data_IF_049632379282
#
_entry.id   IF_049632379282
#
_cell.length_a   1.000
_cell.length_b   1.000
_cell.length_c   1.000
_cell.angle_alpha   90.00
_cell.angle_beta   90.00
_cell.angle_gamma   90.00
#
_symmetry.space_group_name_H-M   'P 1'
#
loop_
_entity.id
_entity.type
_entity.pdbx_description
1 polymer ?
#
# COMPACT_ATOMS: atom_id res chain seq x y z
N UNK A 1 -1.42 6.93 -13.77
CA UNK A 1 -1.85 7.13 -13.18
C UNK A 1 -0.90 6.78 -11.88
N UNK A 2 -0.83 5.49 -11.86
CA UNK A 2 0.15 5.28 -10.23
C UNK A 2 1.38 6.19 -10.18
N UNK A 3 1.92 6.07 -11.38
CA UNK A 3 3.49 6.67 -10.89
C UNK A 3 3.35 8.62 -10.52
N UNK A 4 2.08 9.04 -11.34
CA UNK A 4 1.89 10.41 -10.78
C UNK A 4 1.82 10.42 -9.78
N UNK A 5 1.12 9.74 -9.22
CA UNK A 5 0.47 9.92 -7.63
C UNK A 5 1.79 9.54 -6.81
N UNK A 6 2.60 8.33 -7.14
CA UNK A 6 4.02 8.33 -5.97
C UNK A 6 5.02 9.81 -6.83
N UNK A 7 4.80 10.09 -7.86
CA UNK A 7 5.93 11.47 -8.22
C UNK A 7 5.22 12.37 -7.42
N UNK A 8 3.74 12.85 -7.24
CA UNK A 8 3.26 14.07 -6.26
C UNK A 8 3.15 13.99 -4.88
N UNK A 9 3.59 12.79 -4.70
CA UNK A 9 3.40 11.95 -3.22
C UNK A 9 4.87 12.21 -2.14
N UNK A 10 5.90 11.63 -3.01
CA UNK A 10 7.41 11.36 -2.61
C UNK A 10 8.50 11.95 -3.48
N UNK A 11 9.30 12.94 -2.70
CA UNK A 11 10.27 13.33 -3.18
C UNK A 11 11.72 12.38 -3.68
N UNK A 12 12.35 12.95 -4.86
CA UNK A 12 13.85 11.91 -5.05
C UNK A 12 14.73 12.29 -4.37
N UNK A 13 14.92 12.75 -3.32
CA UNK A 13 15.90 12.75 -1.97
C UNK A 13 16.35 11.63 -1.28
N UNK A 14 15.75 10.46 -1.71
CA UNK A 14 16.50 9.55 -0.19
C UNK A 14 15.72 8.97 0.92
N UNK A 15 14.66 9.87 1.26
CA UNK A 15 14.13 10.12 2.60
C UNK A 15 13.02 9.66 2.63
N UNK A 16 12.29 9.88 0.92
CA UNK A 16 10.38 9.47 1.51
C UNK A 16 10.49 7.84 1.13
N UNK A 17 9.97 7.41 1.65
CA UNK A 17 8.71 6.00 1.92
C UNK A 17 7.61 5.93 1.51
N UNK A 18 6.91 5.11 0.70
CA UNK A 18 6.03 4.56 -0.07
C UNK A 18 5.51 2.94 0.41
N UNK A 19 4.48 2.95 1.11
CA UNK A 19 4.45 1.73 1.88
C UNK A 19 3.29 0.71 0.96
N UNK A 20 3.88 -0.62 0.43
CA UNK A 20 3.74 -1.48 -0.81
C UNK A 20 3.33 -2.75 -0.06
N UNK A 21 2.56 -3.23 -0.45
CA UNK A 21 1.97 -4.70 0.43
C UNK A 21 3.10 -5.74 -0.71
N UNK A 22 3.19 -6.77 -0.19
CA UNK A 22 3.65 -7.80 0.09
C UNK A 22 3.33 -8.95 0.27
N UNK A 23 2.81 -10.46 -1.36
CA UNK A 23 2.94 -9.92 -2.16
C UNK A 23 2.04 -8.59 -3.53
N UNK A 24 3.10 -8.55 -3.77
CA UNK A 24 2.52 -7.00 -4.99
C UNK A 24 2.99 -7.33 -6.00
N UNK A 25 2.20 -6.49 -6.99
CA UNK A 25 2.24 -6.37 -8.34
C UNK A 25 3.81 -5.50 -8.72
N UNK A 26 4.70 -6.03 -9.31
CA UNK A 26 6.28 -5.44 -8.93
C UNK A 26 6.34 -4.28 -10.01
N UNK A 27 5.36 -3.56 -10.92
CA UNK A 27 5.36 -2.01 -11.47
C UNK A 27 5.63 -1.79 -9.86
N UNK A 28 5.05 -1.43 -9.10
CA UNK A 28 5.22 -0.26 -7.54
C UNK A 28 6.29 -0.06 -7.27
N UNK A 29 7.08 -1.53 -7.12
CA UNK A 29 8.20 -0.78 -6.68
C UNK A 29 9.47 -0.77 -7.51
N UNK A 30 9.44 -1.29 -8.70
CA UNK A 30 10.20 -0.24 -10.02
C UNK A 30 9.91 0.79 -10.17
N UNK A 31 8.78 1.25 -9.79
CA UNK A 31 8.22 2.82 -10.26
C UNK A 31 9.42 3.80 -8.78
N UNK A 32 9.15 3.14 -8.01
CA UNK A 32 9.64 3.94 -6.88
C UNK A 32 11.05 4.26 -6.65
N UNK A 33 12.02 2.75 -6.81
CA UNK A 33 13.60 2.51 -7.29
C UNK A 33 13.57 3.37 -8.06
N UNK A 34 13.17 3.08 -9.46
CA UNK A 34 13.82 4.04 -10.42
C UNK A 34 13.69 5.76 -10.02
N UNK A 35 13.06 5.96 -9.50
CA UNK A 35 12.94 7.15 -8.49
C UNK A 35 13.92 7.60 -7.66
N UNK A 36 14.25 6.58 -6.84
CA UNK A 36 14.76 6.49 -5.73
C UNK A 36 14.19 6.84 -4.78
N UNK A 37 13.23 6.63 -4.37
CA UNK A 37 12.20 7.00 -2.89
C UNK A 37 12.34 5.42 -2.19
N UNK A 38 12.14 5.16 -1.67
CA UNK A 38 12.28 4.01 -0.64
C UNK A 38 11.27 3.15 -0.75
N UNK A 39 11.12 1.93 -0.62
CA UNK A 39 9.63 1.01 -0.32
C UNK A 39 10.12 0.21 1.09
N UNK A 40 9.19 0.48 1.71
CA UNK A 40 8.95 -0.84 3.38
C UNK A 40 7.72 -1.41 2.89
N UNK A 41 7.23 -2.53 3.27
CA UNK A 41 6.85 -3.69 2.75
C UNK A 41 6.15 -4.14 3.80
N UNK A 42 4.46 -3.99 4.28
CA UNK A 42 4.14 -4.57 4.61
C UNK A 42 3.10 -6.16 4.08
N UNK A 43 2.84 -6.89 5.33
CA UNK A 43 3.11 -8.53 4.86
C UNK A 43 1.21 -8.59 4.41
N UNK A 44 0.80 -9.33 3.34
CA UNK A 44 -0.21 -9.68 3.28
C UNK A 44 -0.34 -11.40 3.90
N UNK A 45 -1.80 -11.55 4.32
CA UNK A 45 -2.07 -12.82 5.14
C UNK A 45 -2.28 -14.11 3.92
N UNK A 46 -1.39 -14.51 3.43
CA UNK A 46 -1.88 -16.02 2.87
C UNK A 46 -3.05 -16.82 3.46
N UNK A 47 -2.85 -17.18 4.76
CA UNK A 47 -3.75 -17.86 5.83
C UNK A 47 -5.27 -16.84 5.93
N UNK A 48 -5.37 -15.77 5.55
CA UNK A 48 -6.30 -15.41 5.54
C UNK A 48 -6.90 -14.54 4.36
N UNK A 49 -6.99 -14.96 3.10
CA UNK A 49 -7.33 -14.80 1.58
C UNK A 49 -6.56 -13.15 1.54
N UNK A 50 -5.29 -13.26 1.67
CA UNK A 50 -4.37 -12.38 1.64
C UNK A 50 -5.08 -11.04 2.03
N UNK A 51 -5.60 -10.54 2.94
CA UNK A 51 -5.78 -9.74 4.01
C UNK A 51 -4.80 -9.03 4.30
N UNK A 52 -4.50 -7.69 4.54
CA UNK A 52 -3.30 -6.91 5.16
C UNK A 52 -3.40 -7.78 6.91
N UNK A 53 -1.90 -7.51 6.77
CA UNK A 53 -2.06 -7.74 8.22
C UNK A 53 -1.37 -6.74 8.98
N UNK A 54 -2.43 -5.97 9.74
CA UNK A 54 -2.55 -5.02 10.32
C UNK A 54 -1.15 -5.04 11.39
N UNK A 55 -0.56 -5.88 11.84
CA UNK A 55 0.13 -5.69 13.14
C UNK A 55 1.57 -5.37 12.04
N UNK A 56 1.45 -6.09 10.79
CA UNK A 56 2.66 -6.09 10.05
C UNK A 56 2.45 -4.55 9.46
N UNK A 57 1.45 -3.80 9.20
CA UNK A 57 1.01 -2.35 8.46
C UNK A 57 1.89 -1.59 9.87
N UNK A 58 0.94 -1.09 10.94
CA UNK A 58 1.31 -0.26 12.12
C UNK A 58 3.11 -0.77 12.38
N UNK A 59 3.40 -1.74 12.09
CA UNK A 59 5.26 -1.59 12.47
C UNK A 59 5.97 -0.97 11.32
N UNK A 60 5.35 -1.07 10.39
CA UNK A 60 5.81 -0.22 8.98
C UNK A 60 5.51 1.11 9.05
N UNK A 61 4.79 1.84 9.69
CA UNK A 61 3.94 3.07 9.92
C UNK A 61 4.84 3.49 10.86
N UNK A 62 5.12 2.84 11.95
CA UNK A 62 5.58 3.22 12.83
C UNK A 62 7.46 3.15 12.63
N UNK A 63 7.97 2.38 11.69
CA UNK A 63 9.33 2.72 11.32
C UNK A 63 9.16 3.67 10.47
N UNK A 64 8.23 4.24 9.80
CA UNK A 64 8.18 5.29 9.13
C UNK A 64 7.72 6.52 8.86
N UNK A 65 7.22 6.87 10.63
CA UNK A 65 6.89 8.18 11.17
C UNK A 65 6.71 9.34 10.36
N UNK A 66 7.88 9.26 9.84
CA UNK A 66 8.82 10.85 9.72
C UNK A 66 8.83 11.13 8.21
N UNK A 67 9.01 9.89 7.73
CA UNK A 67 9.32 9.39 5.65
C UNK A 67 8.31 8.94 5.17
N UNK A 68 7.21 8.09 5.67
CA UNK A 68 6.05 7.83 4.88
C UNK A 68 5.37 8.65 4.03
N UNK A 69 5.44 9.09 2.63
CA UNK A 69 4.20 9.61 2.09
C UNK A 69 3.14 9.17 1.48
N UNK A 70 3.10 7.76 1.81
CA UNK A 70 1.49 7.25 1.23
C UNK A 70 1.62 5.64 1.38
N UNK A 71 0.62 5.04 1.18
CA UNK A 71 0.32 3.33 1.71
C UNK A 71 -0.39 3.35 -0.07
N UNK A 72 -0.04 2.07 -0.87
CA UNK A 72 -0.31 1.97 -1.97
C UNK A 72 -1.35 0.23 -1.53
N UNK A 73 -3.03 0.38 -2.03
CA UNK A 73 -3.33 -0.70 -2.14
C UNK A 73 -4.06 -1.43 -3.50
N UNK A 74 -4.07 -2.09 -3.62
CA UNK A 74 -4.06 -2.86 -4.73
C UNK A 74 -5.07 -3.99 -3.98
N UNK A 75 -6.57 -3.39 -4.53
CA UNK A 75 -7.36 -4.91 -4.21
C UNK A 75 -9.00 -3.90 -5.23
N UNK A 76 -9.14 -4.98 -6.22
CA UNK A 76 -8.90 -6.47 -6.22
C UNK A 76 -7.48 -6.84 -6.51
N UNK A 77 -6.57 -7.53 -5.28
CA UNK A 77 -5.55 -8.14 -5.76
C UNK A 77 -4.98 -8.63 -7.18
N UNK A 78 -3.68 -7.92 -7.19
CA UNK A 78 -2.55 -8.83 -8.26
C UNK A 78 -1.11 -9.16 -6.98
N UNK A 79 -0.73 -10.10 -7.14
CA UNK A 79 -1.03 -11.39 -7.37
C UNK A 79 -2.19 -12.48 -7.12
N UNK A 80 -2.75 -11.52 -5.79
CA UNK A 80 -3.45 -12.69 -4.60
C UNK A 80 -5.06 -12.88 -5.36
N UNK A 81 -5.59 -12.23 -5.93
CA UNK A 81 -7.15 -12.23 -6.60
C UNK A 81 -7.98 -11.87 -5.24
N UNK A 82 -7.15 -11.25 -4.08
CA UNK A 82 -8.40 -11.02 -3.39
C UNK A 82 -9.04 -9.94 -3.21
N UNK A 83 -10.14 -10.02 -2.74
CA UNK A 83 -11.28 -8.70 -2.61
C UNK A 83 -11.53 -8.95 -1.23
N UNK A 84 -10.76 -7.21 -0.94
CA UNK A 84 -11.03 -7.47 1.07
C UNK A 84 -12.20 -6.85 1.32
N UNK A 85 -13.11 -6.55 2.32
CA UNK A 85 -14.51 -6.14 3.05
C UNK A 85 -14.22 -5.27 3.32
N UNK A 86 -15.36 -4.07 3.17
CA UNK A 86 -15.42 -2.91 3.41
C UNK A 86 -15.09 -2.99 4.65
N UNK A 87 -15.07 -3.39 5.89
CA UNK A 87 -14.98 -3.33 7.15
C UNK A 87 -13.25 -3.50 7.56
N UNK A 88 -12.54 -4.34 6.73
CA UNK A 88 -11.22 -4.16 6.27
C UNK A 88 -10.87 -3.46 6.11
N UNK A 89 -11.14 -2.95 4.98
CA UNK A 89 -10.73 -1.40 4.16
C UNK A 89 -11.14 -0.37 5.17
N UNK A 90 -12.13 -0.68 6.19
CA UNK A 90 -12.30 0.83 7.32
C UNK A 90 -11.24 0.42 8.13
N UNK A 91 -10.91 -0.57 8.44
CA UNK A 91 -9.71 -0.70 9.64
C UNK A 91 -8.26 0.06 9.55
N UNK A 92 -8.04 -0.70 7.97
CA UNK A 92 -6.98 0.02 7.22
C UNK A 92 -6.73 1.66 7.08
N UNK A 93 -7.97 2.48 6.93
CA UNK A 93 -8.35 3.66 6.47
C UNK A 93 -7.95 4.60 7.86
N UNK A 94 -8.60 3.81 8.84
CA UNK A 94 -8.15 4.18 10.09
C UNK A 94 -7.37 4.77 10.86
N UNK A 95 -6.67 3.40 10.73
CA UNK A 95 -4.85 3.34 10.90
C UNK A 95 -4.24 4.52 10.06
N UNK A 96 -4.25 4.51 8.89
CA UNK A 96 -3.55 6.02 8.32
C UNK A 96 -3.94 7.22 8.62
N UNK A 97 -5.73 7.14 9.16
CA UNK A 97 -5.63 8.58 9.95
C UNK A 97 -5.21 8.67 11.19
N UNK A 98 -5.00 7.77 11.95
CA UNK A 98 -4.05 7.65 13.06
C UNK A 98 -2.88 7.79 13.29
N UNK A 99 -1.75 8.07 11.85
CA UNK A 99 -0.43 8.64 12.12
C UNK A 99 -0.69 9.59 10.62
N UNK A 100 -1.33 10.27 10.58
CA UNK A 100 -1.19 11.99 10.70
C UNK A 100 -2.11 12.01 9.33
N UNK A 101 -3.19 10.99 8.77
CA UNK A 101 -3.93 11.21 7.75
C UNK A 101 -2.91 11.08 6.56
N UNK A 102 -2.24 9.70 6.53
CA UNK A 102 -1.65 9.18 5.42
C UNK A 102 -1.99 9.02 4.29
N UNK A 103 -1.69 9.62 2.94
CA UNK A 103 -2.47 9.33 1.70
C UNK A 103 -2.55 7.79 1.15
N UNK A 104 -3.82 7.60 0.87
CA UNK A 104 -3.88 6.04 0.22
C UNK A 104 -4.39 5.93 -1.30
N UNK A 105 -3.31 5.36 -2.13
CA UNK A 105 -3.07 4.94 -3.86
C UNK A 105 -3.75 3.66 -4.00
N UNK A 106 -5.05 3.92 -4.12
CA UNK A 106 -6.02 2.80 -4.41
C UNK A 106 -6.00 2.08 -5.65
N UNK A 107 -5.35 1.16 -5.88
CA UNK A 107 -5.22 0.58 -7.25
C UNK A 107 -6.62 -0.71 -7.43
N UNK A 108 -7.31 -0.28 -8.10
CA UNK A 108 -8.63 -0.79 -7.91
C UNK A 108 -8.97 -1.38 -9.64
N UNK A 109 -7.66 -1.53 -10.37
CA UNK A 109 -8.20 -1.93 -11.97
C UNK A 109 -8.80 -3.05 -12.02
N UNK A 110 -9.17 -3.95 -10.93
CA UNK A 110 -9.52 -5.09 -11.44
C UNK A 110 -10.98 -4.91 -10.56
N UNK A 111 -11.60 -4.21 -10.51
CA UNK A 111 -13.30 -3.87 -9.74
C UNK A 111 -14.33 -4.40 -10.17
N UNK A 112 -14.23 -4.49 -11.33
CA UNK A 112 -15.12 -5.37 -12.15
C UNK A 112 -15.06 -6.77 -12.60
N UNK A 113 -13.73 -7.18 -11.85
CA UNK A 113 -13.24 -9.09 -11.97
C UNK A 113 -13.39 -9.58 -10.90
N UNK A 114 -14.33 -9.60 -9.82
CA UNK A 114 -14.72 -10.12 -8.74
C UNK A 114 -15.97 -10.90 -8.71
N UNK A 115 -15.41 -12.03 -8.03
CA UNK A 115 -16.37 -13.09 -7.94
C UNK A 115 -17.24 -12.67 -6.81
N UNK A 116 -18.45 -12.81 -6.72
CA UNK A 116 -19.60 -12.46 -5.59
C UNK A 116 -19.65 -13.51 -4.75
#
# INVERSE_FOLDING_TARGET
>A
AIDMAIAVLANTNGEDTILLPQPSFPLYNTLCSSRGINVDFYKLRSDRKFEVDMTSLQRSLESNKLNAKGILLNNPSNPCGSNWTREHIGDIVALCQEFGNLPIIADEIYHDMVIR
#
